data_IF_696990534759
#
_entry.id   IF_696990534759
#
_cell.length_a   1.000
_cell.length_b   1.000
_cell.length_c   1.000
_cell.angle_alpha   90.00
_cell.angle_beta   90.00
_cell.angle_gamma   90.00
#
_symmetry.space_group_name_H-M   'P 1'
#
loop_
_entity.id
_entity.type
_entity.pdbx_description
1 polymer ?
#
# COMPACT_ATOMS: atom_id res chain seq x y z
N UNK A 1 -3.58 -33.83 -20.90
CA UNK A 1 -3.95 -34.71 -21.26
C UNK A 1 -3.72 -35.78 -21.81
N UNK A 2 -3.70 -36.99 -21.50
CA UNK A 2 -3.21 -37.94 -22.48
C UNK A 2 -4.97 -39.00 -23.08
N UNK A 3 -4.88 -38.59 -24.69
CA UNK A 3 -6.31 -39.12 -24.83
C UNK A 3 -5.95 -40.43 -25.95
N UNK A 4 -6.87 -41.71 -25.47
CA UNK A 4 -6.94 -42.23 -26.15
C UNK A 4 -8.17 -42.57 -27.44
N UNK A 5 -7.45 -42.49 -28.72
CA UNK A 5 -9.26 -42.58 -29.93
C UNK A 5 -9.01 -44.42 -30.59
N UNK A 6 -10.18 -44.37 -30.88
CA UNK A 6 -10.79 -45.55 -31.53
C UNK A 6 -11.63 -45.14 -33.04
N UNK A 7 -10.77 -45.54 -33.78
CA UNK A 7 -11.54 -45.20 -34.96
C UNK A 7 -12.13 -43.77 -35.12
N UNK A 8 -11.10 -42.72 -34.67
CA UNK A 8 -11.10 -41.52 -34.74
C UNK A 8 -11.62 -40.76 -33.57
N UNK A 9 -12.75 -41.31 -32.89
CA UNK A 9 -13.33 -40.70 -31.45
C UNK A 9 -12.54 -41.42 -30.29
N UNK A 10 -12.82 -40.12 -30.00
CA UNK A 10 -12.36 -40.22 -28.47
C UNK A 10 -13.12 -40.95 -27.23
N UNK A 11 -12.28 -41.74 -26.75
CA UNK A 11 -12.80 -43.22 -25.70
C UNK A 11 -12.26 -42.91 -24.21
N UNK A 12 -11.54 -41.91 -24.13
CA UNK A 12 -10.48 -41.83 -23.13
C UNK A 12 -10.06 -40.85 -22.86
N UNK A 13 -9.93 -39.83 -21.64
CA UNK A 13 -8.98 -38.93 -21.47
C UNK A 13 -8.87 -39.11 -20.02
N UNK A 14 -7.31 -39.02 -20.20
CA UNK A 14 -6.37 -39.20 -18.19
C UNK A 14 -5.62 -37.78 -18.31
N UNK A 15 -5.86 -37.15 -17.48
CA UNK A 15 -5.12 -36.29 -17.05
C UNK A 15 -3.51 -36.71 -16.31
N UNK A 16 -2.94 -36.18 -17.49
CA UNK A 16 -1.00 -36.97 -17.18
C UNK A 16 -0.18 -36.09 -16.18
N UNK A 17 -0.70 -35.01 -16.17
CA UNK A 17 0.26 -33.48 -15.19
C UNK A 17 -1.18 -32.47 -14.97
N UNK A 18 -1.18 -31.58 -13.85
CA UNK A 18 -1.15 -29.99 -13.81
C UNK A 18 0.05 -29.63 -12.83
N UNK A 19 0.23 -28.84 -13.94
CA UNK A 19 1.31 -27.84 -14.02
C UNK A 19 0.86 -26.22 -13.23
N UNK A 20 1.35 -26.11 -11.78
CA UNK A 20 0.55 -24.54 -11.85
C UNK A 20 2.01 -23.77 -12.18
N UNK A 21 1.90 -22.90 -13.14
CA UNK A 21 2.23 -22.22 -13.87
C UNK A 21 2.69 -20.59 -13.22
N UNK A 22 2.03 -20.32 -12.17
CA UNK A 22 2.18 -18.93 -11.24
C UNK A 22 1.77 -19.85 -10.26
N UNK A 23 2.21 -19.81 -8.95
CA UNK A 23 1.48 -19.71 -7.80
C UNK A 23 0.83 -18.79 -7.31
N UNK A 24 -0.37 -18.92 -6.72
CA UNK A 24 -1.22 -17.18 -6.57
C UNK A 24 -1.09 -16.89 -5.46
N UNK A 25 -0.93 -15.45 -5.93
CA UNK A 25 -0.20 -14.11 -4.72
C UNK A 25 -1.68 -14.30 -3.84
N UNK A 26 -1.27 -14.53 -2.65
CA UNK A 26 -2.37 -13.79 -1.89
C UNK A 26 -2.64 -12.80 -1.97
N UNK A 27 -3.80 -12.48 -2.54
CA UNK A 27 -4.46 -10.98 -2.12
C UNK A 27 -5.03 -10.83 -0.86
N UNK A 28 -5.14 -10.26 0.12
CA UNK A 28 -5.90 -9.85 1.29
C UNK A 28 -7.47 -9.13 0.65
N UNK A 29 -8.09 -9.70 0.24
CA UNK A 29 -9.54 -8.97 -0.21
C UNK A 29 -9.93 -8.51 1.43
N UNK A 30 -10.03 -7.02 1.84
CA UNK A 30 -10.87 -6.99 3.16
C UNK A 30 -12.03 -6.13 2.18
N UNK A 31 -12.97 -7.15 2.61
CA UNK A 31 -14.28 -5.99 2.05
C UNK A 31 -15.00 -5.55 3.72
N UNK A 32 -15.71 -4.85 3.07
CA UNK A 32 -15.85 -3.89 4.61
C UNK A 32 -17.06 -4.05 4.72
N UNK A 33 -17.14 -5.73 5.18
CA UNK A 33 -18.47 -6.44 6.34
C UNK A 33 -17.50 -7.15 7.56
N UNK A 34 -16.37 -6.82 7.23
CA UNK A 34 -15.17 -7.26 8.42
C UNK A 34 -15.95 -7.14 10.03
N UNK A 35 -16.08 -8.15 10.77
CA UNK A 35 -15.55 -7.51 12.21
C UNK A 35 -14.55 -6.29 12.95
N UNK A 36 -14.94 -5.60 13.36
CA UNK A 36 -14.19 -4.28 13.88
C UNK A 36 -13.04 -4.91 14.67
N UNK A 37 -12.64 -6.49 15.39
CA UNK A 37 -12.07 -6.97 15.47
C UNK A 37 -10.80 -7.82 14.82
N UNK A 38 -11.20 -8.27 13.54
CA UNK A 38 -10.55 -8.34 12.21
C UNK A 38 -9.59 -7.45 11.78
N UNK A 39 -10.60 -6.34 11.68
CA UNK A 39 -10.18 -5.03 11.05
C UNK A 39 -8.15 -4.31 12.11
N UNK A 40 -8.89 -4.44 13.23
CA UNK A 40 -7.39 -4.40 14.42
C UNK A 40 -6.84 -5.28 14.33
N UNK A 41 -7.04 -6.61 14.51
CA UNK A 41 -5.81 -7.27 13.87
C UNK A 41 -5.17 -7.76 12.62
N UNK A 42 -5.75 -6.94 11.32
CA UNK A 42 -5.11 -7.02 10.80
C UNK A 42 -4.00 -5.48 10.19
N UNK A 43 -4.53 -4.68 10.76
CA UNK A 43 -3.97 -3.21 11.21
C UNK A 43 -2.37 -3.51 12.19
N UNK A 44 -2.69 -4.06 12.96
CA UNK A 44 -1.81 -4.55 14.14
C UNK A 44 -0.66 -5.41 14.00
N UNK A 45 -1.04 -6.21 12.69
CA UNK A 45 -0.10 -7.14 11.95
C UNK A 45 0.80 -6.39 10.98
N UNK A 46 -0.23 -5.85 10.40
CA UNK A 46 0.71 -4.97 9.12
C UNK A 46 1.51 -3.81 9.73
N UNK A 47 1.18 -2.83 10.84
CA UNK A 47 2.06 -2.46 11.75
C UNK A 47 3.46 -3.16 12.47
N UNK A 48 3.28 -4.17 12.46
CA UNK A 48 4.15 -5.00 13.17
C UNK A 48 5.35 -5.43 11.66
N UNK A 49 4.88 -5.57 10.16
CA UNK A 49 5.45 -5.23 9.26
C UNK A 49 6.30 -4.34 8.40
N UNK A 50 5.99 -3.04 9.46
CA UNK A 50 6.57 -1.88 8.93
C UNK A 50 8.04 -1.99 8.95
N UNK A 51 8.48 -0.80 8.04
CA UNK A 51 9.92 -0.83 7.98
C UNK A 51 10.59 -1.41 6.62
N UNK A 52 9.70 -2.12 6.07
CA UNK A 52 10.11 -2.50 4.45
C UNK A 52 9.23 -1.85 3.92
N UNK A 53 9.42 -1.61 2.29
CA UNK A 53 8.57 -0.84 1.54
C UNK A 53 7.49 -1.32 1.50
N UNK A 54 7.49 -2.93 1.50
CA UNK A 54 5.91 -3.80 1.00
C UNK A 54 5.00 -4.05 2.39
N UNK A 55 5.50 -3.98 3.25
CA UNK A 55 5.07 -3.86 4.66
C UNK A 55 4.40 -1.95 5.17
N UNK A 56 5.46 -1.33 4.67
CA UNK A 56 4.99 0.26 4.86
C UNK A 56 3.40 0.25 3.56
N UNK A 57 3.18 -0.19 2.65
CA UNK A 57 2.37 0.06 1.79
C UNK A 57 1.04 -0.71 2.23
N UNK A 58 1.19 -2.08 2.53
CA UNK A 58 0.62 -2.96 3.41
C UNK A 58 -0.70 -2.34 4.24
N UNK A 59 -0.02 -1.62 5.54
CA UNK A 59 -0.23 -0.84 6.42
C UNK A 59 -0.68 0.44 6.12
N UNK A 60 -0.32 1.47 4.82
CA UNK A 60 -0.89 2.16 4.51
C UNK A 60 -2.23 1.81 4.28
N UNK A 61 -2.62 1.22 3.57
CA UNK A 61 -3.95 0.41 2.39
C UNK A 61 -4.80 0.07 3.29
N UNK A 62 -4.42 -0.51 4.30
CA UNK A 62 -5.34 -1.16 5.38
C UNK A 62 -5.80 0.38 6.23
N UNK A 63 -4.71 1.10 6.78
CA UNK A 63 -5.09 2.33 7.70
C UNK A 63 -5.43 3.45 7.30
N UNK A 64 -5.65 3.84 5.71
CA UNK A 64 -6.28 4.96 5.54
C UNK A 64 -7.71 4.35 4.99
N UNK A 65 -7.82 2.85 4.70
CA UNK A 65 -9.74 2.52 4.52
C UNK A 65 -9.98 2.72 5.22
N UNK A 66 -9.58 2.32 6.60
CA UNK A 66 -10.04 2.54 8.28
C UNK A 66 -10.41 3.84 8.54
N UNK A 67 -9.53 4.40 8.47
CA UNK A 67 -9.42 6.22 8.91
C UNK A 67 -10.14 6.88 7.68
N UNK A 68 -10.13 7.27 6.75
CA UNK A 68 -10.61 7.97 5.73
C UNK A 68 -11.47 7.21 4.73
N UNK A 69 -12.15 6.10 4.58
CA UNK A 69 -12.85 5.47 4.09
C UNK A 69 -12.16 5.45 2.50
N UNK A 70 -10.70 5.79 2.34
CA UNK A 70 -10.25 5.60 0.86
C UNK A 70 -9.45 4.04 0.71
N UNK A 71 -10.42 4.04 -0.58
CA UNK A 71 -10.26 2.50 -1.22
C UNK A 71 -9.54 2.20 -1.88
N UNK A 72 -9.24 1.59 -2.97
CA UNK A 72 -8.10 0.93 -4.00
C UNK A 72 -7.72 1.99 -5.19
N UNK A 73 -8.76 2.79 -5.12
CA UNK A 73 -8.58 3.72 -6.26
C UNK A 73 -7.43 4.89 -5.29
N UNK A 74 -7.87 5.23 -4.16
CA UNK A 74 -7.48 6.34 -3.35
C UNK A 74 -5.93 5.59 -3.07
N UNK A 75 -5.38 4.50 -2.90
CA UNK A 75 -4.81 3.96 -2.22
C UNK A 75 -3.10 3.90 -3.59
N UNK A 76 -4.24 3.63 -4.42
CA UNK A 76 -2.88 3.75 -5.95
C UNK A 76 -2.71 5.22 -6.37
N UNK A 77 -3.37 6.46 -5.92
CA UNK A 77 -2.53 6.99 -6.01
C UNK A 77 -1.80 7.62 -4.83
N UNK A 78 -1.73 7.40 -3.76
CA UNK A 78 -1.29 7.72 -3.04
C UNK A 78 0.18 6.68 -2.62
N UNK A 79 0.30 5.10 -3.33
CA UNK A 79 1.37 4.67 -4.15
C UNK A 79 1.99 5.04 -5.07
N UNK A 80 1.48 5.87 -5.70
CA UNK A 80 2.70 6.28 -6.67
C UNK A 80 3.17 7.68 -6.43
N UNK A 81 2.29 8.56 -5.54
CA UNK A 81 2.97 9.65 -5.31
C UNK A 81 4.28 9.75 -4.09
N UNK A 82 4.25 8.45 -3.53
CA UNK A 82 4.90 8.51 -2.53
C UNK A 82 5.94 7.63 -2.86
N UNK A 83 5.72 7.01 -4.26
CA UNK A 83 6.87 6.16 -4.83
C UNK A 83 7.41 7.07 -5.16
N UNK A 84 7.40 8.39 -5.75
CA UNK A 84 7.99 9.79 -6.41
C UNK A 84 9.12 10.41 -5.23
N UNK A 85 8.36 10.07 -3.72
CA UNK A 85 8.53 11.17 -3.05
C UNK A 85 10.09 10.78 -2.62
N UNK A 86 10.05 9.53 -1.90
CA UNK A 86 10.59 8.54 -1.07
C UNK A 86 11.09 6.88 -2.00
N UNK A 87 10.43 6.70 -3.22
CA UNK A 87 9.99 5.36 -2.66
C UNK A 87 9.87 4.34 -2.17
N UNK A 88 8.90 4.87 -1.07
CA UNK A 88 7.93 4.02 0.32
C UNK A 88 9.34 4.05 1.47
N UNK A 89 10.47 5.27 1.18
CA UNK A 89 11.70 4.59 2.65
C UNK A 89 11.15 5.89 3.24
N UNK A 90 11.42 5.20 4.33
CA UNK A 90 10.88 6.27 5.88
C UNK A 90 12.32 6.84 6.60
N UNK A 91 13.56 6.01 5.86
CA UNK A 91 14.55 6.75 5.87
C UNK A 91 15.10 8.13 5.05
N UNK A 92 14.49 7.92 4.05
CA UNK A 92 14.54 8.83 3.13
C UNK A 92 14.85 10.70 3.18
N UNK A 93 16.20 10.87 2.73
CA UNK A 93 16.37 12.61 3.29
C UNK A 93 16.35 13.20 2.01
N UNK A 94 15.85 14.26 1.55
CA UNK A 94 16.42 15.43 0.51
C UNK A 94 17.42 16.15 1.00
N UNK A 95 18.29 15.73 0.27
CA UNK A 95 19.70 16.45 0.49
C UNK A 95 20.02 18.11 0.75
N UNK A 96 19.20 18.34 -0.13
CA UNK A 96 19.12 19.84 -0.67
C UNK A 96 18.07 20.99 0.12
N UNK A 97 17.04 19.96 0.76
CA UNK A 97 15.86 20.66 1.06
C UNK A 97 15.72 20.49 2.51
N UNK A 98 16.17 19.02 3.39
CA UNK A 98 16.06 17.96 3.92
C UNK A 98 14.81 18.01 4.71
N UNK A 99 13.55 17.52 3.57
CA UNK A 99 12.63 16.97 3.60
C UNK A 99 12.95 15.33 3.96
N UNK A 100 11.75 14.50 4.65
CA UNK A 100 12.29 13.76 5.37
C UNK A 100 10.79 12.32 5.42
N UNK A 101 11.01 11.60 4.91
CA UNK A 101 10.69 10.18 5.44
C UNK A 101 9.98 10.02 4.05
N UNK A 102 8.87 8.81 4.31
CA UNK A 102 8.10 8.36 3.37
C UNK A 102 7.19 9.65 2.61
N UNK A 103 6.55 10.41 3.39
CA UNK A 103 5.88 11.68 3.14
C UNK A 103 7.02 12.47 2.15
N UNK A 104 8.00 12.54 2.33
CA UNK A 104 9.01 14.07 2.42
C UNK A 104 8.72 15.05 3.34
N UNK A 105 8.28 14.90 4.47
CA UNK A 105 7.63 15.96 5.27
C UNK A 105 8.96 16.89 5.10
N UNK A 106 8.52 18.50 5.62
CA UNK A 106 9.45 19.98 5.42
C UNK A 106 8.45 20.96 6.71
N UNK A 107 9.74 20.69 7.19
CA UNK A 107 10.26 20.23 8.23
C UNK A 107 9.91 18.84 8.51
N UNK A 108 10.56 17.50 8.41
CA UNK A 108 10.64 16.44 9.15
C UNK A 108 9.71 16.58 10.23
N UNK A 109 10.20 16.98 11.40
CA UNK A 109 10.10 17.43 12.74
C UNK A 109 8.32 17.71 12.93
N UNK A 110 7.40 18.47 11.72
CA UNK A 110 6.05 18.32 11.76
C UNK A 110 5.61 17.07 12.32
N UNK A 111 5.96 15.52 12.23
CA UNK A 111 5.38 14.54 12.03
C UNK A 111 5.05 14.14 13.86
N UNK A 112 5.94 14.88 14.24
CA UNK A 112 6.28 14.38 15.90
C UNK A 112 4.53 15.37 16.76
N UNK A 113 3.91 15.70 15.71
CA UNK A 113 2.38 15.88 16.06
C UNK A 113 1.45 14.66 16.06
N UNK A 114 2.01 13.32 15.36
CA UNK A 114 1.45 12.21 15.62
C UNK A 114 1.84 11.45 16.84
N UNK A 115 3.68 11.49 16.65
CA UNK A 115 4.51 10.62 17.58
C UNK A 115 5.50 10.77 18.01
N UNK A 116 6.34 11.07 18.84
CA UNK A 116 8.03 11.52 18.85
C UNK A 116 8.50 10.44 18.12
N UNK A 117 8.15 9.33 17.60
CA UNK A 117 9.25 8.07 17.11
C UNK A 117 9.29 8.41 15.58
N UNK A 118 8.32 9.43 15.16
CA UNK A 118 8.21 9.81 13.73
C UNK A 118 9.74 9.72 13.01
N UNK A 119 10.90 9.23 12.99
CA UNK A 119 11.88 9.62 12.67
C UNK A 119 12.31 7.82 12.40
N UNK A 120 11.82 7.31 12.83
CA UNK A 120 12.03 6.16 13.41
C UNK A 120 10.92 5.15 12.92
N UNK A 121 9.93 5.49 13.19
CA UNK A 121 8.67 4.83 13.05
C UNK A 121 7.55 4.81 11.62
N UNK A 122 8.00 4.08 10.57
CA UNK A 122 6.99 4.46 8.99
C UNK A 122 5.53 4.36 9.26
N UNK A 123 4.92 3.94 10.51
CA UNK A 123 3.16 3.89 10.53
C UNK A 123 3.16 5.71 11.17
N UNK A 124 3.83 5.71 12.16
CA UNK A 124 4.12 7.47 12.19
C UNK A 124 3.83 8.75 11.31
N UNK A 125 4.93 8.37 10.51
CA UNK A 125 5.13 8.77 8.94
C UNK A 125 4.04 8.78 8.16
N UNK A 126 2.98 7.69 7.98
CA UNK A 126 2.33 7.37 7.15
C UNK A 126 0.71 8.00 7.73
N UNK A 127 0.74 7.67 8.58
CA UNK A 127 -0.01 8.72 9.34
C UNK A 127 -0.47 10.12 9.52
N UNK A 128 0.26 10.60 9.71
CA UNK A 128 0.68 12.29 9.63
C UNK A 128 0.96 12.65 7.86
N UNK A 129 1.26 11.82 7.13
CA UNK A 129 1.12 12.06 5.85
C UNK A 129 0.27 11.77 4.86
N UNK A 130 -0.73 11.07 5.52
CA UNK A 130 -2.11 10.85 5.18
C UNK A 130 -3.07 11.75 5.74
N UNK A 131 -2.91 12.47 6.91
CA UNK A 131 -3.78 13.54 7.44
C UNK A 131 -3.56 14.93 6.50
N UNK A 132 -2.29 15.06 6.38
CA UNK A 132 -1.30 16.14 5.85
C UNK A 132 -2.30 16.28 3.87
N UNK A 133 -2.78 14.94 3.86
CA UNK A 133 -3.65 14.90 2.15
C UNK A 133 -4.97 15.02 2.30
N UNK A 134 -5.38 14.59 3.60
CA UNK A 134 -6.51 15.20 3.70
C UNK A 134 -7.10 16.44 4.14
N UNK A 135 -5.94 17.26 5.27
CA UNK A 135 -6.24 18.45 5.26
C UNK A 135 -6.14 19.56 4.06
N UNK A 136 -5.52 19.20 3.32
CA UNK A 136 -5.11 20.09 2.00
C UNK A 136 -5.43 19.69 0.92
N UNK A 137 -5.90 18.53 0.34
CA UNK A 137 -6.15 18.21 -0.80
C UNK A 137 -7.23 17.10 -0.86
N UNK A 138 -8.09 17.08 0.60
CA UNK A 138 -8.81 16.13 0.29
C UNK A 138 -8.74 14.57 -0.11
N UNK A 139 -8.26 14.12 -0.95
CA UNK A 139 -8.09 12.87 -1.27
C UNK A 139 -6.66 12.71 -2.00
N UNK A 140 -5.91 11.40 -1.87
CA UNK A 140 -4.53 10.63 -2.31
C UNK A 140 -4.54 11.41 -4.41
N UNK A 141 -5.67 11.22 -4.68
CA UNK A 141 -5.34 11.23 -6.14
C UNK A 141 -5.61 12.68 -6.36
N UNK A 142 -6.33 14.03 -5.43
CA UNK A 142 -6.25 15.10 -5.89
C UNK A 142 -4.60 15.80 -5.67
N UNK A 143 -4.27 15.31 -4.15
CA UNK A 143 -2.74 15.21 -4.15
C UNK A 143 -1.91 15.00 -5.29
N UNK A 144 -2.15 14.22 -5.91
CA UNK A 144 -1.61 13.10 -6.93
C UNK A 144 -1.67 14.11 -8.09
N UNK A 145 -2.72 14.70 -8.62
CA UNK A 145 -2.83 15.77 -9.69
C UNK A 145 -2.22 16.92 -8.89
N UNK A 146 -2.30 17.55 -8.20
CA UNK A 146 -1.81 18.48 -8.17
C UNK A 146 0.13 18.64 -7.68
N UNK A 147 0.38 17.23 -7.60
CA UNK A 147 1.92 16.68 -7.87
C UNK A 147 2.26 16.87 -9.24
N UNK A 148 1.73 16.44 -10.43
CA UNK A 148 2.05 16.33 -11.56
C UNK A 148 1.72 18.00 -12.46
N UNK A 149 0.88 18.69 -12.15
CA UNK A 149 0.92 20.15 -11.98
C UNK A 149 2.14 21.30 -11.72
N UNK A 150 2.64 20.91 -10.40
CA UNK A 150 3.64 21.29 -9.68
C UNK A 150 5.01 20.74 -9.34
N UNK A 151 5.10 19.75 -9.28
CA UNK A 151 6.47 18.62 -8.80
C UNK A 151 6.35 18.60 -7.51
N UNK A 152 5.38 18.85 -6.85
CA UNK A 152 5.58 19.47 -5.48
C UNK A 152 3.85 19.38 -4.63
N UNK A 153 3.66 18.35 -3.31
CA UNK A 153 2.38 18.69 -2.20
C UNK A 153 2.70 18.53 -1.41
#
# INVERSE_FOLDING_TARGET
>A
YQVKLVDGNEVSRTEIARVVTTEPVEQIVIRGTGDPTDIAVALATAEGKTGTKSGNKEFAKIWINQEFGWGEKQFSCLETLWFRESNWNHKATNPVTGAYGIPQSLPGRKMASIADDWKTNPATQIKWGAEYIEDRYDTPCEALDFFYDRNWY
#
